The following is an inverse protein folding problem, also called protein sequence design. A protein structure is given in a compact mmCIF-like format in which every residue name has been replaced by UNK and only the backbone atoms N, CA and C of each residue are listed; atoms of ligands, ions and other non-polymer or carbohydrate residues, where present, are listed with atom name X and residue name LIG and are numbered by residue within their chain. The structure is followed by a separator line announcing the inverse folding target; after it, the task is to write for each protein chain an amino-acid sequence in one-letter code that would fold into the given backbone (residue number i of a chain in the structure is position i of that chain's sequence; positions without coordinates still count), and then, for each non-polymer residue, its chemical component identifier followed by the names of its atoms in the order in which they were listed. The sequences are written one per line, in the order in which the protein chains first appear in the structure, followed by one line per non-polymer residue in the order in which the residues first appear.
data_IF_423678374806
#
_entry.id   IF_423678374806
#
_cell.length_a   1.000
_cell.length_b   1.000
_cell.length_c   1.000
_cell.angle_alpha   90.00
_cell.angle_beta   90.00
_cell.angle_gamma   90.00
#
_symmetry.space_group_name_H-M   'P 1'
#
loop_
_entity.id
_entity.type
_entity.pdbx_description
1 polymer ?
#
# COMPACT_ATOMS: atom_id res chain seq x y z
N UNK A 1 30.12 -8.28 26.54
CA UNK A 1 30.59 -7.11 25.74
C UNK A 1 29.62 -6.01 25.72
N UNK A 2 28.80 -6.52 25.00
CA UNK A 2 26.98 -5.69 24.95
C UNK A 2 26.38 -5.81 26.23
N UNK A 3 26.08 -6.70 26.76
CA UNK A 3 25.33 -7.60 27.73
C UNK A 3 26.09 -6.66 29.32
N UNK A 4 27.28 -7.12 29.34
CA UNK A 4 28.04 -6.08 30.56
C UNK A 4 27.95 -4.44 30.14
N UNK A 5 28.04 -4.08 29.37
CA UNK A 5 27.51 -2.62 29.10
C UNK A 5 26.15 -2.52 29.01
N UNK A 6 25.31 -3.00 28.79
CA UNK A 6 23.95 -2.79 29.53
C UNK A 6 23.59 -3.00 30.96
N UNK A 7 24.08 -3.96 31.53
CA UNK A 7 24.23 -4.14 32.83
C UNK A 7 24.75 -2.98 33.83
N UNK A 8 25.65 -2.79 33.36
CA UNK A 8 26.31 -1.35 33.49
C UNK A 8 25.66 -0.40 33.51
N UNK A 9 24.71 0.12 32.39
CA UNK A 9 24.18 1.14 32.68
C UNK A 9 23.03 1.22 32.81
N UNK A 10 22.73 -0.19 33.16
CA UNK A 10 21.05 -0.51 34.15
C UNK A 10 21.32 0.30 35.51
N UNK A 11 22.59 -0.19 36.07
CA UNK A 11 22.65 0.00 37.58
C UNK A 11 23.70 1.28 37.96
N UNK A 12 23.54 2.27 36.73
CA UNK A 12 23.87 3.37 36.67
C UNK A 12 22.81 4.34 36.75
N UNK A 13 21.65 3.74 35.87
CA UNK A 13 20.12 4.52 35.67
C UNK A 13 19.46 4.48 37.48
N UNK A 14 19.62 2.99 37.74
CA UNK A 14 18.92 2.73 39.09
C UNK A 14 18.96 4.03 40.43
N UNK A 15 20.15 5.03 40.34
CA UNK A 15 20.35 5.55 41.29
C UNK A 15 20.06 7.24 40.36
N UNK A 16 19.13 7.47 39.42
CA UNK A 16 19.06 9.04 39.00
C UNK A 16 17.64 8.95 38.48
N UNK A 17 16.79 7.80 38.66
CA UNK A 17 15.64 7.49 38.14
C UNK A 17 14.56 7.20 39.20
N UNK A 18 14.81 7.36 40.20
CA UNK A 18 14.26 6.68 41.57
C UNK A 18 13.11 8.01 41.81
N UNK A 19 11.86 8.28 41.02
CA UNK A 19 10.48 8.74 40.81
C UNK A 19 10.29 9.10 39.84
N UNK A 20 10.87 9.05 37.97
CA UNK A 20 10.59 9.38 36.72
C UNK A 20 9.51 7.96 36.39
N UNK A 21 8.26 8.33 36.05
CA UNK A 21 7.54 7.37 35.26
C UNK A 21 8.29 7.30 33.97
N UNK A 22 8.52 5.90 33.43
CA UNK A 22 8.71 6.13 31.78
C UNK A 22 7.58 6.40 30.96
N UNK A 23 8.39 7.49 30.18
CA UNK A 23 7.92 8.03 28.97
C UNK A 23 7.25 7.07 27.73
N UNK A 24 7.69 5.88 27.66
CA UNK A 24 7.62 4.85 26.70
C UNK A 24 6.84 4.11 27.63
N UNK A 25 5.93 3.64 27.66
CA UNK A 25 4.75 2.47 27.71
C UNK A 25 5.29 1.12 27.81
N UNK A 26 5.19 1.39 26.23
CA UNK A 26 5.11 -0.40 25.54
C UNK A 26 6.07 -0.12 24.58
N UNK A 27 7.03 -1.58 23.98
CA UNK A 27 7.15 -1.42 22.53
C UNK A 27 7.01 -2.93 22.23
N UNK A 28 6.75 -2.78 20.77
CA UNK A 28 6.42 -3.66 20.09
C UNK A 28 6.92 -4.10 19.09
N UNK A 29 7.69 -5.41 19.14
CA UNK A 29 8.97 -5.95 17.89
C UNK A 29 7.74 -7.08 17.07
N UNK A 30 8.10 -6.45 15.75
CA UNK A 30 6.93 -6.78 14.72
C UNK A 30 8.25 -7.53 13.65
N UNK A 31 8.53 -8.55 13.68
CA UNK A 31 9.28 -9.20 12.17
C UNK A 31 8.45 -8.84 10.72
N UNK A 32 8.81 -8.60 9.85
CA UNK A 32 8.05 -8.33 8.59
C UNK A 32 7.59 -9.42 8.10
N UNK A 33 8.01 -10.69 8.07
CA UNK A 33 7.60 -12.12 7.76
C UNK A 33 6.30 -12.47 7.93
N UNK A 34 6.28 -11.91 9.61
CA UNK A 34 4.73 -11.93 9.66
C UNK A 34 3.62 -11.48 8.58
N UNK A 35 3.79 -10.50 7.72
CA UNK A 35 2.90 -9.96 6.67
C UNK A 35 3.56 -9.26 6.03
N UNK A 36 4.23 -10.36 4.84
CA UNK A 36 4.71 -10.08 3.96
C UNK A 36 3.32 -9.74 2.78
N UNK A 37 2.06 -9.53 2.90
CA UNK A 37 0.46 -9.09 2.12
C UNK A 37 0.68 -8.14 2.15
N UNK A 38 1.30 -7.20 3.10
CA UNK A 38 0.90 -5.85 3.39
C UNK A 38 1.70 -5.21 2.19
N UNK A 39 3.14 -5.60 2.38
CA UNK A 39 4.25 -4.88 1.17
C UNK A 39 4.27 -5.25 -0.46
N UNK A 40 3.68 -6.85 -0.21
CA UNK A 40 3.21 -7.00 -1.30
C UNK A 40 2.06 -6.53 -2.50
N UNK A 41 0.95 -5.85 -1.76
CA UNK A 41 -0.20 -5.22 -1.94
C UNK A 41 0.59 -3.43 -2.44
N UNK A 42 -0.52 -3.29 -3.42
CA UNK A 42 -0.23 -1.84 -4.02
C UNK A 42 -0.92 -0.99 -3.14
N UNK A 43 0.17 0.26 -2.90
CA UNK A 43 -0.50 1.19 -1.93
C UNK A 43 -1.54 2.45 -2.43
N UNK A 44 -2.39 2.96 -2.15
CA UNK A 44 -3.18 3.95 -2.76
C UNK A 44 -3.45 4.62 -2.20
N UNK A 45 -3.08 5.23 -0.78
CA UNK A 45 -2.77 6.57 0.09
C UNK A 45 -1.73 7.58 -0.58
N UNK A 46 -2.23 8.62 -1.17
CA UNK A 46 -1.11 9.60 -1.44
C UNK A 46 0.31 9.72 -1.49
N UNK A 47 0.73 9.26 -0.24
CA UNK A 47 2.31 9.33 0.11
C UNK A 47 2.66 8.06 -0.03
N UNK A 48 1.56 6.94 -0.20
CA UNK A 48 2.04 5.45 -0.52
C UNK A 48 2.43 5.41 -2.23
N UNK A 49 1.84 6.32 -3.13
CA UNK A 49 1.49 6.08 -4.38
C UNK A 49 2.67 7.51 -4.98
N UNK A 50 3.09 8.52 -4.12
CA UNK A 50 4.48 9.44 -4.47
C UNK A 50 5.27 8.35 -4.28
N UNK A 51 5.41 7.41 -3.14
CA UNK A 51 6.53 6.31 -3.26
C UNK A 51 6.80 5.72 -4.35
N UNK A 52 5.60 5.09 -4.83
CA UNK A 52 5.56 3.99 -5.55
C UNK A 52 5.98 4.54 -7.20
N UNK A 53 5.73 6.06 -7.20
CA UNK A 53 5.45 6.73 -8.57
C UNK A 53 6.95 7.79 -8.77
N UNK A 54 7.62 8.32 -7.67
CA UNK A 54 8.30 9.13 -7.80
C UNK A 54 10.13 8.38 -6.93
N UNK A 55 9.37 7.18 -5.91
CA UNK A 55 10.69 7.06 -4.75
C UNK A 55 11.22 7.91 -3.88
N UNK A 56 10.26 7.90 -2.52
CA UNK A 56 10.75 8.76 -0.98
C UNK A 56 12.08 7.49 -0.90
N UNK A 57 13.22 8.62 -0.53
CA UNK A 57 14.57 8.32 -0.07
C UNK A 57 14.99 9.18 1.19
N UNK A 58 14.76 8.44 2.33
CA UNK A 58 15.23 9.41 3.92
C UNK A 58 14.13 10.87 3.74
N UNK A 59 13.17 10.30 3.33
CA UNK A 59 12.08 11.70 3.72
C UNK A 59 12.08 12.76 2.72
N UNK A 60 12.70 12.44 1.84
CA UNK A 60 12.92 12.98 0.13
C UNK A 60 12.16 13.05 -0.41
N UNK A 61 11.80 13.68 -1.91
CA UNK A 61 11.41 12.97 -3.36
C UNK A 61 11.92 14.20 -4.24
N UNK A 62 12.33 13.43 -4.93
CA UNK A 62 12.97 14.52 -6.36
C UNK A 62 11.78 14.42 -7.43
N UNK A 63 11.43 15.43 -7.36
CA UNK A 63 10.33 16.07 -8.32
C UNK A 63 10.90 16.40 -9.67
N UNK A 64 10.24 15.78 -10.91
CA UNK A 64 10.48 16.11 -11.81
C UNK A 64 9.92 16.99 -12.81
N UNK A 65 10.13 17.61 -14.28
CA UNK A 65 9.40 18.60 -15.53
C UNK A 65 7.97 18.05 -14.96
N UNK A 66 7.35 17.33 -15.08
CA UNK A 66 6.33 16.03 -14.91
C UNK A 66 5.39 16.63 -14.10
N UNK A 67 5.63 17.28 -12.87
CA UNK A 67 5.38 17.89 -11.50
C UNK A 67 5.54 19.56 -11.52
N UNK A 68 7.06 19.67 -11.58
CA UNK A 68 7.13 21.29 -11.36
C UNK A 68 6.87 21.92 -12.39
N UNK A 69 6.35 21.28 -13.66
CA UNK A 69 6.48 22.14 -14.72
C UNK A 69 7.75 23.30 -15.08
N UNK A 70 8.40 22.60 -14.81
CA UNK A 70 9.74 23.33 -15.41
C UNK A 70 11.25 22.56 -15.67
N UNK A 71 11.92 23.19 -16.42
CA UNK A 71 13.18 22.39 -16.85
C UNK A 71 13.82 21.18 -15.88
N UNK A 72 13.95 22.04 -14.46
CA UNK A 72 14.92 21.72 -13.52
C UNK A 72 13.52 20.72 -12.59
N UNK A 73 14.27 19.68 -12.14
CA UNK A 73 14.10 18.60 -10.68
C UNK A 73 14.39 19.36 -9.69
N UNK A 74 13.32 19.27 -8.67
CA UNK A 74 12.68 19.96 -7.25
C UNK A 74 12.77 18.84 -6.48
N UNK A 75 14.23 19.15 -5.06
CA UNK A 75 13.82 17.79 -4.88
C UNK A 75 12.95 18.50 -3.32
N UNK A 76 12.14 17.84 -2.51
CA UNK A 76 11.47 18.14 -1.57
C UNK A 76 11.43 17.87 -0.60
N UNK A 77 11.46 17.99 0.71
CA UNK A 77 11.45 16.89 2.34
C UNK A 77 10.00 17.17 2.33
N UNK A 78 9.63 15.76 2.36
CA UNK A 78 7.87 15.42 3.10
C UNK A 78 8.19 15.29 4.66
N UNK A 79 7.54 16.08 5.32
CA UNK A 79 7.21 15.94 6.80
C UNK A 79 5.82 16.66 6.97
N UNK A 80 5.88 16.61 8.18
CA UNK A 80 4.43 17.41 8.72
C UNK A 80 4.64 19.13 9.05
N UNK A 81 5.97 19.48 8.81
CA UNK A 81 5.86 20.79 8.38
C UNK A 81 5.21 21.46 7.11
N UNK A 82 4.92 20.52 6.32
CA UNK A 82 4.07 21.09 5.12
C UNK A 82 3.03 20.70 5.22
N UNK A 83 2.00 21.70 5.96
CA UNK A 83 0.70 21.72 5.84
C UNK A 83 -0.49 20.86 5.10
N UNK A 84 -0.19 21.32 4.15
CA UNK A 84 -0.67 20.63 2.36
C UNK A 84 -0.39 18.97 2.77
N UNK A 85 0.81 18.62 2.74
CA UNK A 85 1.32 17.09 3.02
C UNK A 85 0.63 16.74 4.18
N UNK A 86 0.97 17.20 5.65
CA UNK A 86 0.40 16.64 6.59
C UNK A 86 -1.15 16.02 6.40
N UNK A 87 -2.01 17.09 5.80
CA UNK A 87 -3.31 16.90 5.88
C UNK A 87 -3.66 15.78 4.72
N UNK A 88 -2.80 15.91 3.70
CA UNK A 88 -3.37 14.59 2.66
C UNK A 88 -2.47 13.13 2.31
N UNK A 89 -1.80 13.23 3.09
CA UNK A 89 -0.50 12.01 3.22
C UNK A 89 -1.26 10.88 3.45
N UNK A 90 -1.85 11.04 4.56
CA UNK A 90 -2.59 9.63 4.66
C UNK A 90 -4.02 9.25 3.91
N UNK A 91 -4.50 10.15 3.58
CA UNK A 91 -5.72 10.04 2.90
C UNK A 91 -5.34 9.16 1.82
N UNK A 92 -6.98 8.37 1.08
CA UNK A 92 -7.14 7.35 0.21
C UNK A 92 -7.02 8.46 -0.92
N UNK A 93 -6.33 7.76 -2.12
CA UNK A 93 -6.02 8.49 -3.32
C UNK A 93 -7.12 9.45 -3.85
N UNK A 94 -8.35 8.73 -4.20
CA UNK A 94 -9.70 9.39 -4.25
C UNK A 94 -9.93 11.13 -3.42
N UNK A 95 -9.54 11.27 -2.59
CA UNK A 95 -10.10 12.31 -2.03
C UNK A 95 -9.58 13.46 -1.88
N UNK A 96 -7.98 13.20 -2.27
CA UNK A 96 -6.98 14.27 -2.25
C UNK A 96 -6.70 15.15 -3.25
N UNK A 97 -7.55 14.76 -4.57
CA UNK A 97 -7.74 15.91 -5.25
C UNK A 97 -8.69 16.77 -5.69
N UNK A 98 -9.70 16.47 -4.86
CA UNK A 98 -11.23 17.47 -4.45
C UNK A 98 -10.28 18.39 -3.38
N UNK A 99 -9.42 17.77 -2.07
CA UNK A 99 -9.25 18.70 -1.16
C UNK A 99 -7.93 19.44 -1.99
N UNK A 100 -7.18 19.33 -2.35
CA UNK A 100 -6.18 20.16 -3.27
C UNK A 100 -6.69 21.59 -4.06
N UNK A 101 -8.07 20.61 -5.01
CA UNK A 101 -8.70 22.09 -5.75
C UNK A 101 -9.42 23.12 -4.28
N UNK A 102 -10.11 22.48 -3.36
CA UNK A 102 -10.27 23.10 -2.31
C UNK A 102 -9.22 24.15 -1.70
N UNK A 103 -8.47 23.99 -1.52
CA UNK A 103 -7.62 24.00 -0.46
C UNK A 103 -6.75 25.68 -1.47
N UNK A 104 -6.82 25.27 -2.52
CA UNK A 104 -6.12 26.51 -3.95
C UNK A 104 -6.73 27.30 -4.24
N UNK A 105 -8.45 26.98 -4.24
CA UNK A 105 -9.65 27.84 -4.24
C UNK A 105 -9.37 29.03 -3.12
N UNK A 106 -9.01 28.45 -1.72
CA UNK A 106 -8.51 29.32 -0.76
C UNK A 106 -8.00 30.63 -0.38
N UNK A 107 -6.92 29.56 -0.78
CA UNK A 107 -5.24 30.32 -0.89
C UNK A 107 -5.41 30.98 -1.69
N UNK A 108 -5.90 31.16 -2.75
CA UNK A 108 -6.48 32.03 -4.00
C UNK A 108 -6.82 33.06 -3.65
N UNK A 109 -7.95 32.68 -3.03
CA UNK A 109 -8.95 34.37 -2.22
C UNK A 109 -8.43 34.92 -1.02
N UNK A 110 -7.25 34.06 -0.37
CA UNK A 110 -6.29 35.03 0.68
C UNK A 110 -5.51 36.04 0.19
N UNK A 111 -4.97 35.39 -1.22
CA UNK A 111 -4.02 36.74 -2.12
C UNK A 111 -4.97 37.37 -2.22
N UNK A 112 -5.63 37.29 -3.08
CA UNK A 112 -6.98 38.41 -3.47
C UNK A 112 -7.40 39.28 -2.14
N UNK A 113 -7.19 39.34 -1.21
CA UNK A 113 -7.61 40.27 0.24
C UNK A 113 -6.60 41.24 -0.11
N UNK A 114 -5.78 41.23 -0.61
CA UNK A 114 -4.38 42.58 -0.49
C UNK A 114 -4.83 43.37 -1.37
N UNK A 115 -5.73 43.05 -2.09
CA UNK A 115 -6.37 44.30 -3.33
C UNK A 115 -7.30 44.93 -2.85
N UNK A 116 -7.89 45.39 -1.23
CA UNK A 116 -8.19 45.78 -0.58
C UNK A 116 -7.81 46.40 1.10
N UNK A 117 -6.42 46.34 1.26
CA UNK A 117 -5.76 46.77 2.33
C UNK A 117 -5.65 47.91 2.54
N UNK A 118 -5.63 48.84 3.53
CA UNK A 118 -5.06 49.60 3.64
C UNK A 118 -3.91 49.91 4.13
N UNK A 119 -2.60 51.32 4.04
CA UNK A 119 -1.08 50.61 4.13
C UNK A 119 -0.35 50.17 5.49
N UNK A 120 -1.26 50.34 6.53
CA UNK A 120 -0.61 49.60 7.70
C UNK A 120 -1.36 48.12 7.76
N UNK A 121 -1.90 47.56 7.46
CA UNK A 121 -2.85 46.57 6.88
C UNK A 121 -1.75 45.51 5.88
N UNK A 122 -1.34 46.60 4.89
CA UNK A 122 -0.46 45.98 4.06
C UNK A 122 0.87 45.85 4.34
N UNK A 123 1.63 46.53 5.31
CA UNK A 123 2.65 46.50 6.17
C UNK A 123 2.54 45.35 7.12
N UNK A 124 1.74 44.94 7.91
CA UNK A 124 1.57 43.51 8.24
C UNK A 124 1.50 42.29 7.49
N UNK A 125 0.53 42.19 6.72
CA UNK A 125 0.98 41.26 5.61
C UNK A 125 1.75 40.73 5.24
N UNK A 126 2.63 41.63 4.37
CA UNK A 126 4.15 41.50 3.98
C UNK A 126 4.73 41.00 4.74
N UNK A 127 5.00 41.74 6.08
CA UNK A 127 5.63 41.66 7.10
C UNK A 127 5.86 40.02 7.65
N UNK A 128 4.18 39.58 8.23
CA UNK A 128 4.10 38.18 8.49
C UNK A 128 3.41 37.45 7.74
N UNK A 129 2.59 37.47 7.14
CA UNK A 129 1.74 36.47 6.18
C UNK A 129 2.06 36.08 4.93
N UNK A 130 2.62 37.01 3.94
CA UNK A 130 2.99 36.90 2.12
C UNK A 130 4.20 35.65 2.54
N UNK A 131 4.89 35.60 3.73
CA UNK A 131 5.98 34.45 3.16
C UNK A 131 5.83 32.89 3.02
N UNK A 132 5.18 32.98 4.55
CA UNK A 132 3.95 31.71 4.46
C UNK A 132 2.93 31.81 3.30
N UNK A 133 2.14 32.27 3.17
CA UNK A 133 1.14 31.98 2.11
C UNK A 133 1.92 31.69 0.72
N UNK A 134 3.32 32.22 0.44
CA UNK A 134 3.90 32.00 -0.82
C UNK A 134 4.65 30.93 -0.63
N UNK A 135 4.77 29.92 0.42
CA UNK A 135 5.52 28.95 0.69
C UNK A 135 4.26 27.39 0.45
N UNK A 136 3.40 28.06 0.79
CA UNK A 136 2.13 27.10 0.79
C UNK A 136 1.56 27.35 -0.52
N UNK A 137 1.81 28.37 -1.04
CA UNK A 137 1.09 27.88 -2.58
C UNK A 137 1.95 27.45 -3.24
N UNK A 138 3.22 27.64 -3.29
CA UNK A 138 4.96 26.84 -3.92
C UNK A 138 4.09 25.24 -3.95
N UNK A 139 4.02 24.66 -2.15
CA UNK A 139 4.00 23.25 -1.69
C UNK A 139 2.63 22.70 -2.60
N UNK A 140 1.74 23.26 -2.02
CA UNK A 140 0.31 23.12 -2.72
C UNK A 140 0.48 22.78 -4.41
N UNK A 141 1.12 23.73 -5.17
CA UNK A 141 1.33 23.15 -6.34
C UNK A 141 2.06 22.58 -6.91
N UNK A 142 2.91 21.95 -6.51
CA UNK A 142 4.05 20.66 -6.65
C UNK A 142 2.86 19.57 -6.01
N UNK A 143 2.29 19.43 -5.01
CA UNK A 143 1.53 18.28 -5.07
C UNK A 143 0.32 17.99 -5.93
N UNK A 144 -0.25 19.03 -6.32
CA UNK A 144 -1.11 18.97 -7.35
C UNK A 144 -0.61 18.84 -8.75
N UNK A 145 0.74 18.96 -9.18
CA UNK A 145 1.52 18.44 -10.14
C UNK A 145 2.01 17.10 -10.01
N UNK A 146 2.05 16.53 -8.83
CA UNK A 146 2.35 15.29 -8.10
C UNK A 146 1.25 14.36 -8.63
N UNK A 147 -0.24 15.13 -7.81
CA UNK A 147 -1.41 14.20 -8.14
C UNK A 147 -1.43 14.48 -9.53
N UNK A 148 -1.42 15.08 -10.55
CA UNK A 148 -1.72 14.75 -11.85
C UNK A 148 -0.79 13.85 -12.90
N UNK A 149 0.70 13.71 -12.15
CA UNK A 149 1.41 12.68 -12.49
C UNK A 149 1.39 11.02 -11.94
N UNK A 150 0.50 11.51 -11.23
CA UNK A 150 -0.05 10.15 -10.50
C UNK A 150 -1.37 9.73 -11.34
N UNK A 151 -1.90 10.55 -11.01
CA UNK A 151 -3.27 9.97 -12.39
C UNK A 151 -2.89 9.67 -13.51
N UNK A 152 -2.10 10.46 -14.23
CA UNK A 152 -1.94 9.73 -15.57
C UNK A 152 -1.06 8.37 -15.92
N UNK A 153 -0.61 8.31 -14.75
CA UNK A 153 0.32 6.93 -14.88
C UNK A 153 -0.46 5.69 -14.07
N UNK A 154 -1.43 5.71 -13.40
CA UNK A 154 -2.27 4.89 -12.17
C UNK A 154 -3.75 4.98 -12.19
N UNK A 155 -4.22 5.94 -13.43
CA UNK A 155 -5.80 5.54 -13.62
C UNK A 155 -5.60 4.67 -14.73
N UNK A 156 -4.69 4.27 -15.74
CA UNK A 156 -4.59 3.45 -16.86
C UNK A 156 -5.66 1.97 -16.38
N UNK A 157 -6.12 1.39 -17.27
CA UNK A 157 -6.83 0.31 -17.35
C UNK A 157 -6.03 -0.83 -16.75
N UNK A 158 -4.54 -0.59 -17.45
CA UNK A 158 -3.36 -1.91 -16.55
C UNK A 158 -3.20 -1.83 -14.97
N UNK A 159 -3.52 -0.80 -14.44
CA UNK A 159 -3.86 -0.58 -12.67
C UNK A 159 -4.75 -0.92 -12.13
N UNK A 160 -6.00 -0.71 -12.72
CA UNK A 160 -7.64 -0.89 -12.27
C UNK A 160 -7.22 -2.59 -12.22
N UNK A 161 -6.80 -3.07 -13.16
CA UNK A 161 -7.02 -4.95 -13.26
C UNK A 161 -6.04 -5.00 -12.27
N UNK A 162 -4.66 -4.94 -12.29
CA UNK A 162 -3.56 -5.38 -11.25
C UNK A 162 -4.33 -5.09 -9.53
N UNK A 163 -4.98 -3.80 -8.97
CA UNK A 163 -5.50 -3.95 -7.42
C UNK A 163 -6.48 -4.97 -8.23
N UNK A 164 -7.65 -5.02 -9.02
CA UNK A 164 -9.11 -5.73 -9.12
C UNK A 164 -8.25 -7.24 -8.66
N UNK A 165 -6.99 -7.92 -9.29
CA UNK A 165 -6.20 -9.13 -9.05
C UNK A 165 -6.04 -8.99 -7.91
N UNK A 166 -5.12 -8.47 -7.22
CA UNK A 166 -4.30 -8.16 -5.80
C UNK A 166 -6.20 -8.45 -5.00
N UNK A 167 -7.11 -7.50 -5.09
CA UNK A 167 -7.88 -8.11 -4.32
C UNK A 167 -8.56 -9.32 -4.08
N UNK A 168 -9.13 -10.00 -5.34
CA UNK A 168 -9.23 -11.31 -5.59
C UNK A 168 -8.92 -12.18 -4.84
N UNK A 169 -7.01 -12.33 -5.29
CA UNK A 169 -6.03 -13.11 -4.27
C UNK A 169 -6.44 -12.71 -2.65
N UNK A 170 -6.71 -11.74 -2.14
CA UNK A 170 -6.38 -11.61 -0.70
C UNK A 170 -7.93 -12.17 -0.64
N UNK A 171 -9.16 -11.81 -0.90
CA UNK A 171 -10.11 -12.37 -0.82
C UNK A 171 -10.21 -13.99 -0.99
N UNK A 172 -9.64 -14.45 -1.84
CA UNK A 172 -9.46 -15.60 -2.15
C UNK A 172 -10.53 -16.66 -3.37
N UNK A 173 -10.79 -15.14 -4.04
CA UNK A 173 -11.63 -15.84 -5.09
C UNK A 173 -11.16 -15.27 -6.39
N UNK A 174 -11.90 -16.11 -7.67
CA UNK A 174 -11.23 -16.68 -8.63
C UNK A 174 -9.65 -15.79 -8.95
N UNK A 175 -9.38 -17.26 -8.10
CA UNK A 175 -7.74 -17.81 -8.24
C UNK A 175 -7.26 -17.95 -9.39
N UNK A 176 -7.72 -18.60 -10.73
CA UNK A 176 -7.55 -18.66 -11.96
C UNK A 176 -7.73 -17.82 -12.92
N UNK A 177 -8.87 -16.91 -12.69
CA UNK A 177 -8.70 -15.66 -13.52
C UNK A 177 -7.42 -14.70 -13.10
N UNK A 178 -7.27 -14.40 -11.77
CA UNK A 178 -6.16 -14.09 -11.55
C UNK A 178 -4.78 -14.51 -11.79
N UNK A 179 -4.22 -15.80 -11.79
CA UNK A 179 -3.36 -16.90 -12.83
C UNK A 179 -2.98 -16.11 -14.03
N UNK A 180 -4.76 -16.06 -14.55
CA UNK A 180 -4.44 -16.27 -16.12
C UNK A 180 -3.72 -14.18 -16.43
N UNK A 181 -4.29 -13.92 -15.55
CA UNK A 181 -3.97 -11.85 -15.42
C UNK A 181 -2.87 -11.95 -15.63
N UNK A 182 -1.83 -12.71 -14.17
CA UNK A 182 0.21 -12.92 -13.96
C UNK A 182 0.26 -13.38 -15.51
N UNK A 183 0.06 -14.40 -16.10
CA UNK A 183 0.15 -14.82 -16.80
C UNK A 183 0.47 -13.89 -18.83
N UNK A 184 -0.94 -13.25 -18.80
CA UNK A 184 -0.81 -11.96 -19.49
C UNK A 184 0.18 -10.93 -19.09
N UNK A 185 0.60 -10.46 -18.04
CA UNK A 185 0.85 -9.35 -17.40
C UNK A 185 2.78 -9.83 -17.66
N UNK A 186 2.85 -11.01 -17.40
CA UNK A 186 3.91 -11.90 -17.72
C UNK A 186 4.56 -11.50 -19.61
N UNK A 187 3.62 -12.59 -20.25
CA UNK A 187 3.82 -12.34 -21.56
C UNK A 187 3.78 -11.01 -22.47
N UNK A 188 3.17 -9.46 -21.91
CA UNK A 188 2.89 -8.31 -22.37
C UNK A 188 4.45 -7.83 -22.00
N UNK A 189 4.83 -8.20 -20.84
CA UNK A 189 6.11 -7.81 -20.61
C UNK A 189 5.47 -6.51 -19.73
N UNK A 190 4.56 -6.69 -18.88
CA UNK A 190 4.13 -4.87 -18.11
C UNK A 190 5.64 -4.57 -17.54
N UNK A 191 5.18 -5.46 -16.70
CA UNK A 191 7.11 -4.91 -15.08
C UNK A 191 7.28 -6.22 -14.49
N UNK A 192 8.44 -6.45 -14.74
CA UNK A 192 9.14 -7.69 -13.64
C UNK A 192 8.47 -7.57 -12.21
N UNK A 193 8.94 -6.32 -11.33
CA UNK A 193 8.18 -5.95 -10.15
C UNK A 193 7.22 -6.65 -9.74
N UNK A 194 6.26 -6.02 -10.89
CA UNK A 194 4.40 -6.23 -10.46
C UNK A 194 4.00 -8.00 -10.75
N UNK A 195 4.81 -8.47 -11.70
CA UNK A 195 4.49 -9.63 -11.83
C UNK A 195 5.46 -10.88 -10.78
N UNK A 196 6.33 -10.53 -10.62
CA UNK A 196 6.94 -10.92 -9.32
C UNK A 196 6.10 -10.72 -7.87
N UNK A 197 5.81 -9.45 -7.35
CA UNK A 197 4.68 -9.06 -6.32
C UNK A 197 3.38 -10.16 -6.27
N UNK A 198 3.03 -10.03 -7.81
CA UNK A 198 1.27 -10.79 -7.79
C UNK A 198 1.76 -12.40 -7.65
N UNK A 199 3.06 -13.05 -7.83
CA UNK A 199 3.00 -14.23 -7.95
C UNK A 199 3.41 -14.65 -6.55
N UNK A 200 4.28 -13.73 -5.68
CA UNK A 200 4.39 -14.16 -4.48
C UNK A 200 2.87 -14.06 -3.70
N UNK A 201 1.76 -12.90 -3.97
CA UNK A 201 0.80 -12.85 -3.44
C UNK A 201 0.30 -14.02 -3.55
N UNK A 202 -0.12 -14.84 -5.04
CA UNK A 202 -1.05 -15.74 -4.98
C UNK A 202 -0.45 -17.20 -4.16
N UNK A 203 1.14 -17.34 -4.13
CA UNK A 203 1.46 -18.12 -3.27
C UNK A 203 1.47 -18.22 -2.13
N UNK A 204 1.62 -16.88 -1.07
CA UNK A 204 1.30 -16.44 0.23
C UNK A 204 -0.43 -16.92 0.18
N UNK A 205 -0.94 -16.20 -0.10
CA UNK A 205 -2.83 -16.46 -0.08
C UNK A 205 -3.34 -18.02 -0.37
N UNK A 206 -2.59 -18.53 -1.24
CA UNK A 206 -2.83 -20.12 -1.82
C UNK A 206 -1.62 -21.09 -0.44
N UNK A 207 -0.99 -20.64 0.23
CA UNK A 207 0.17 -22.08 0.80
C UNK A 207 0.83 -22.62 -0.24
N UNK A 208 0.88 -21.72 -1.10
CA UNK A 208 1.99 -21.65 -2.48
C UNK A 208 1.61 -22.10 -3.72
N UNK A 209 1.73 -22.02 -4.87
CA UNK A 209 1.56 -22.93 -5.91
C UNK A 209 1.78 -24.16 -6.65
N UNK A 210 0.71 -23.93 -7.22
CA UNK A 210 0.18 -25.84 -7.61
C UNK A 210 1.77 -25.93 -8.24
N UNK A 211 2.55 -27.59 -8.16
CA UNK A 211 3.85 -27.65 -8.85
C UNK A 211 3.63 -27.13 -10.31
N UNK A 212 2.38 -27.55 -10.79
CA UNK A 212 2.54 -27.29 -12.41
C UNK A 212 2.55 -25.66 -12.44
N UNK A 213 1.47 -25.30 -12.04
CA UNK A 213 1.63 -23.82 -12.20
C UNK A 213 2.37 -22.66 -11.61
N UNK A 214 3.31 -23.40 -10.75
CA UNK A 214 4.76 -22.71 -10.54
C UNK A 214 5.66 -22.70 -11.87
N UNK A 215 5.97 -24.07 -12.00
CA UNK A 215 6.75 -24.45 -13.34
C UNK A 215 6.40 -23.67 -14.42
N UNK A 216 5.07 -23.67 -14.59
CA UNK A 216 4.28 -22.59 -15.60
C UNK A 216 4.50 -21.36 -15.50
N UNK A 217 4.53 -20.68 -14.76
CA UNK A 217 4.85 -19.24 -14.46
C UNK A 217 6.19 -18.58 -14.83
N UNK A 218 6.73 -19.20 -14.11
CA UNK A 218 8.38 -19.64 -13.53
C UNK A 218 9.32 -19.37 -15.18
N UNK A 219 8.76 -20.21 -15.98
CA UNK A 219 9.45 -20.90 -17.18
C UNK A 219 9.35 -19.39 -18.17
N UNK A 220 7.30 -18.81 -18.01
CA UNK A 220 7.23 -17.96 -18.93
C UNK A 220 7.82 -16.25 -18.05
N UNK A 221 7.89 -16.16 -16.98
CA UNK A 221 8.53 -15.49 -16.35
C UNK A 221 10.23 -15.34 -16.90
N UNK A 222 10.87 -16.08 -16.45
CA UNK A 222 12.43 -16.40 -17.18
C UNK A 222 12.60 -16.08 -18.66
N UNK A 223 11.70 -16.96 -19.86
CA UNK A 223 11.15 -16.46 -21.06
C UNK A 223 11.03 -15.12 -21.41
N UNK A 224 10.37 -14.26 -20.16
CA UNK A 224 9.99 -12.96 -20.77
C UNK A 224 11.12 -11.72 -20.27
N UNK A 225 11.51 -12.01 -19.39
CA UNK A 225 12.61 -11.17 -18.17
C UNK A 225 13.73 -11.52 -18.50
N UNK A 226 14.26 -12.54 -18.67
CA UNK A 226 15.57 -13.47 -18.67
C UNK A 226 15.88 -14.02 -17.87
N UNK A 227 16.81 -15.51 -17.96
CA UNK A 227 17.27 -15.71 -17.32
C UNK A 227 18.15 -16.42 -15.90
N UNK A 228 19.05 -14.71 -15.85
CA UNK A 228 19.18 -13.90 -14.58
C UNK A 228 18.28 -14.14 -13.15
N UNK A 229 16.90 -14.18 -13.83
CA UNK A 229 15.88 -14.21 -12.63
C UNK A 229 15.54 -15.71 -11.72
N UNK A 230 16.56 -16.37 -12.29
CA UNK A 230 16.65 -18.04 -12.02
C UNK A 230 17.59 -17.84 -10.37
N UNK A 231 18.23 -16.77 -10.35
CA UNK A 231 18.83 -16.73 -9.23
C UNK A 231 17.71 -15.86 -8.00
N UNK A 232 16.54 -14.59 -8.46
CA UNK A 232 15.76 -14.17 -7.79
C UNK A 232 14.55 -15.60 -7.00
N UNK A 233 13.56 -16.36 -8.20
CA UNK A 233 13.38 -16.91 -7.98
C UNK A 233 13.78 -17.82 -6.58
N UNK A 234 15.11 -18.28 -6.85
CA UNK A 234 16.00 -18.88 -5.44
C UNK A 234 15.78 -18.42 -4.28
N UNK A 235 16.14 -17.25 -3.93
CA UNK A 235 16.07 -16.01 -2.88
C UNK A 235 14.31 -16.24 -2.33
N UNK A 236 13.68 -15.98 -3.18
CA UNK A 236 11.63 -15.66 -2.89
C UNK A 236 11.73 -17.39 -2.76
N UNK A 237 11.82 -17.70 -3.01
CA UNK A 237 11.81 -19.31 -2.51
C UNK A 237 12.68 -19.46 -0.84
N UNK A 238 13.69 -19.44 -0.99
CA UNK A 238 14.35 -19.23 0.41
C UNK A 238 13.94 -18.15 1.53
N UNK A 239 12.87 -17.51 1.15
CA UNK A 239 12.46 -16.16 1.92
C UNK A 239 10.85 -16.34 2.26
N UNK A 240 10.25 -18.12 1.32
CA UNK A 240 8.95 -18.04 1.67
C UNK A 240 8.27 -17.47 0.79
N UNK A 241 7.96 -16.80 -0.16
CA UNK A 241 7.90 -15.61 -0.16
C UNK A 241 6.29 -16.48 -1.94
N UNK A 242 7.85 -17.06 -2.83
CA UNK A 242 7.21 -17.85 -3.85
C UNK A 242 7.35 -19.57 -3.93
N UNK A 243 6.58 -20.28 -3.14
CA UNK A 243 6.97 -21.61 -3.23
C UNK A 243 6.07 -22.38 -3.96
N UNK A 244 6.32 -23.66 -3.86
CA UNK A 244 4.92 -25.50 -4.48
C UNK A 244 4.58 -25.58 -3.65
N UNK A 245 3.20 -25.72 -3.58
CA UNK A 245 2.79 -26.38 -2.30
C UNK A 245 3.17 -27.90 -2.03
N UNK A 246 2.93 -28.16 -0.84
CA UNK A 246 3.33 -29.55 -0.41
C UNK A 246 2.56 -30.44 -0.14
N UNK A 247 2.99 -32.08 -0.41
CA UNK A 247 2.23 -33.30 -0.15
C UNK A 247 0.95 -32.76 1.37
N UNK A 248 -0.70 -32.91 0.57
CA UNK A 248 -1.36 -32.47 1.19
C UNK A 248 -1.84 -31.26 1.26
N UNK A 249 -1.70 -30.03 1.20
CA UNK A 249 -2.09 -29.00 0.71
C UNK A 249 -2.83 -29.02 -0.43
N UNK A 250 -3.26 -29.99 -1.77
CA UNK A 250 -3.43 -29.30 -2.84
C UNK A 250 -5.20 -29.46 -2.68
N UNK A 251 -5.99 -29.40 -1.60
CA UNK A 251 -7.64 -29.38 -1.39
C UNK A 251 -8.07 -27.62 -1.71
N UNK A 252 -7.32 -26.75 -1.48
CA UNK A 252 -7.51 -25.16 -1.85
C UNK A 252 -8.38 -25.21 -3.76
N UNK A 253 -7.63 -25.66 -4.25
CA UNK A 253 -8.22 -25.53 -5.45
C UNK A 253 -9.86 -26.82 -6.28
N UNK A 254 -10.44 -27.30 -4.87
CA UNK A 254 -11.83 -27.39 -5.09
C UNK A 254 -12.55 -26.41 -4.62
N UNK A 255 -12.55 -25.17 -4.16
CA UNK A 255 -13.40 -24.13 -4.19
C UNK A 255 -13.97 -23.38 -5.31
N UNK A 256 -13.13 -23.65 -5.95
CA UNK A 256 -13.23 -22.35 -7.70
C UNK A 256 -14.18 -23.27 -8.62
N UNK A 257 -14.50 -25.15 -8.76
CA UNK A 257 -15.92 -25.81 -9.39
C UNK A 257 -16.71 -25.82 -8.12
N UNK A 258 -16.82 -25.30 -7.23
CA UNK A 258 -18.14 -25.73 -6.32
C UNK A 258 -18.94 -24.68 -6.50
N UNK A 259 -18.32 -23.42 -6.61
CA UNK A 259 -18.88 -22.08 -6.22
C UNK A 259 -19.36 -21.69 -8.07
N UNK A 260 -19.35 -22.21 -8.55
CA UNK A 260 -19.68 -21.71 -9.81
C UNK A 260 -20.88 -22.50 -9.80
N UNK A 261 -21.01 -23.68 -9.00
CA UNK A 261 -22.44 -24.41 -9.14
C UNK A 261 -23.46 -24.30 -8.43
N UNK A 262 -23.17 -23.50 -7.28
CA UNK A 262 -24.40 -22.82 -6.16
C UNK A 262 -25.09 -21.60 -6.66
N UNK A 263 -25.82 -21.58 -7.66
CA UNK A 263 -26.80 -20.66 -8.07
C UNK A 263 -28.28 -21.05 -6.76
N UNK A 264 -28.63 -19.79 -6.28
CA UNK A 264 -29.90 -20.14 -5.15
C UNK A 264 -29.72 -20.46 -4.09
N UNK A 265 -29.92 -19.29 -2.90
CA UNK A 265 -30.75 -19.53 -1.76
C UNK A 265 -30.07 -20.50 -0.65
N UNK A 266 -29.82 -21.77 -1.13
CA UNK A 266 -29.34 -22.98 -0.16
C UNK A 266 -27.89 -22.72 -0.43
N UNK A 267 -26.69 -21.85 -1.00
CA UNK A 267 -25.41 -21.51 -1.02
C UNK A 267 -25.07 -21.33 0.40
N UNK A 268 -25.60 -20.81 1.44
CA UNK A 268 -24.35 -20.33 2.59
C UNK A 268 -24.05 -21.66 3.46
N UNK A 269 -25.31 -22.24 3.57
CA UNK A 269 -24.99 -23.46 4.64
C UNK A 269 -24.19 -24.72 4.12
N UNK A 270 -24.23 -24.73 2.83
CA UNK A 270 -23.26 -25.47 2.21
C UNK A 270 -22.26 -25.56 1.62
N UNK A 271 -21.41 -24.40 1.28
CA UNK A 271 -20.55 -23.39 1.05
C UNK A 271 -19.78 -23.49 2.51
N UNK A 272 -20.47 -22.74 3.94
CA UNK A 272 -19.76 -23.40 5.16
C UNK A 272 -19.10 -24.80 5.25
N UNK A 273 -20.04 -25.44 5.20
CA UNK A 273 -19.55 -27.02 5.20
C UNK A 273 -18.71 -27.68 4.47
N UNK A 274 -18.18 -26.94 2.99
CA UNK A 274 -17.38 -27.60 2.10
C UNK A 274 -16.27 -27.06 2.30
N UNK A 275 -16.00 -25.27 3.10
CA UNK A 275 -15.00 -24.54 3.37
C UNK A 275 -14.53 -25.29 4.87
N UNK A 276 -15.26 -25.50 5.17
CA UNK A 276 -14.73 -26.84 6.68
C UNK A 276 -13.79 -27.91 6.28
N UNK A 277 -13.73 -28.48 4.92
CA UNK A 277 -13.25 -29.65 4.90
C UNK A 277 -12.49 -29.53 3.92
N UNK A 278 -11.77 -27.88 3.04
CA UNK A 278 -10.58 -27.84 2.43
C UNK A 278 -9.82 -27.08 3.70
N UNK A 279 -8.62 -27.60 3.65
CA UNK A 279 -7.58 -26.85 4.36
C UNK A 279 -7.31 -25.76 4.08
N UNK A 280 -7.72 -24.72 4.31
CA UNK A 280 -7.42 -22.83 4.32
C UNK A 280 -6.40 -23.24 4.16
N UNK A 281 -5.88 -21.94 3.44
CA UNK A 281 -4.30 -21.20 3.25
C UNK A 281 -4.03 -20.66 4.68
N UNK A 282 -3.16 -20.33 5.38
CA UNK A 282 -2.75 -20.12 6.36
C UNK A 282 -3.44 -18.69 6.49
N UNK A 283 -2.96 -17.48 5.74
CA UNK A 283 -3.45 -16.54 5.24
C UNK A 283 -5.40 -16.53 5.46
N UNK A 284 -5.80 -17.04 4.82
CA UNK A 284 -7.23 -16.85 4.85
C UNK A 284 -8.01 -17.68 6.26
N UNK A 285 -6.79 -18.77 7.10
CA UNK A 285 -7.60 -19.38 8.89
C UNK A 285 -6.97 -17.57 9.14
N UNK A 286 -6.15 -16.68 9.34
CA UNK A 286 -5.51 -15.46 9.88
C UNK A 286 -6.55 -14.04 9.53
N UNK A 287 -6.99 -14.49 8.27
CA UNK A 287 -8.12 -13.21 7.86
C UNK A 287 -9.07 -13.49 8.28
N UNK A 288 -9.75 -14.83 8.34
CA UNK A 288 -11.06 -15.33 8.68
C UNK A 288 -11.00 -14.77 10.28
N UNK A 289 -10.20 -14.52 11.58
CA UNK A 289 -9.83 -14.73 12.43
C UNK A 289 -9.99 -13.58 13.17
N UNK A 290 -8.87 -12.36 12.72
CA UNK A 290 -8.77 -11.16 12.47
C UNK A 290 -9.62 -10.28 11.88
N UNK A 291 -10.51 -10.50 11.07
CA UNK A 291 -11.33 -9.71 10.02
C UNK A 291 -10.70 -8.94 9.36
N UNK A 292 -9.41 -9.10 8.55
CA UNK A 292 -8.40 -8.80 8.11
C UNK A 292 -9.24 -8.62 6.24
N UNK A 293 -10.51 -9.08 6.11
CA UNK A 293 -11.08 -8.78 4.57
C UNK A 293 -12.45 -8.30 5.36
N UNK A 294 -12.83 -7.02 5.08
CA UNK A 294 -13.79 -6.08 5.64
C UNK A 294 -14.91 -7.04 4.94
N UNK A 295 -16.17 -7.01 5.52
CA UNK A 295 -17.49 -7.66 4.86
C UNK A 295 -18.40 -6.19 5.50
N UNK A 296 -18.32 -5.46 3.90
CA UNK A 296 -19.25 -4.60 4.07
C UNK A 296 -20.32 -4.86 2.73
N UNK A 297 -22.06 -4.33 3.43
CA UNK A 297 -23.34 -4.86 2.60
C UNK A 297 -22.81 -3.23 1.87
N UNK A 298 -22.40 -3.16 0.74
CA UNK A 298 -22.14 -2.19 -0.02
C UNK A 298 -20.98 -1.33 -0.70
N UNK A 299 -20.39 -0.24 -1.48
CA UNK A 299 -19.52 0.23 -1.43
C UNK A 299 -18.64 0.56 -0.11
N UNK A 300 -17.34 0.52 0.22
CA UNK A 300 -16.63 0.90 1.24
C UNK A 300 -16.73 2.54 1.12
N UNK A 301 -17.15 3.38 2.37
CA UNK A 301 -16.80 4.47 2.19
C UNK A 301 -15.30 5.14 2.51
N UNK A 302 -14.75 5.52 1.62
CA UNK A 302 -13.28 5.73 1.87
C UNK A 302 -13.37 7.29 2.14
N UNK A 303 -14.20 8.42 2.52
CA UNK A 303 -14.31 9.62 2.74
C UNK A 303 -14.27 9.55 4.23
N UNK A 304 -15.29 8.33 4.56
CA UNK A 304 -15.06 8.15 6.11
C UNK A 304 -14.51 6.79 6.46
N UNK A 305 -13.34 6.91 6.57
CA UNK A 305 -12.89 5.43 7.16
C UNK A 305 -13.12 4.97 8.21
N UNK A 306 -13.79 3.96 8.56
CA UNK A 306 -14.40 3.42 9.63
C UNK A 306 -12.83 2.54 10.35
N UNK A 307 -12.05 1.62 9.60
CA UNK A 307 -10.69 0.79 10.04
C UNK A 307 -9.46 0.95 9.05
N UNK A 308 -8.42 0.62 9.34
CA UNK A 308 -7.89 0.54 8.40
C UNK A 308 -7.30 0.07 6.80
N UNK A 309 -8.87 -0.59 6.75
CA UNK A 309 -8.45 -0.84 5.22
C UNK A 309 -8.88 -0.17 4.25
N UNK A 310 -9.06 0.94 4.53
CA UNK A 310 -9.15 2.65 3.62
C UNK A 310 -8.09 2.40 2.84
N UNK A 311 -6.56 2.12 3.34
CA UNK A 311 -5.20 2.41 2.75
C UNK A 311 -5.21 1.10 1.55
N UNK A 312 -5.90 0.52 1.54
CA UNK A 312 -6.49 -1.08 0.12
C UNK A 312 -7.52 -0.60 -0.27
N UNK A 313 -8.19 0.47 -0.24
CA UNK A 313 -9.57 0.00 -0.79
C UNK A 313 -10.91 -0.25 -0.62
N UNK A 314 -10.33 -0.45 1.02
CA UNK A 314 -11.40 -1.80 1.64
C UNK A 314 -10.97 -2.95 1.38
N UNK A 315 -10.46 -3.21 0.26
CA UNK A 315 -10.09 -4.57 0.35
C UNK A 315 -9.53 -5.87 1.46
N UNK A 316 -8.68 -4.87 2.29
CA UNK A 316 -7.57 -5.74 3.37
C UNK A 316 -7.19 -4.43 4.43
N UNK A 317 -7.30 -4.98 5.58
CA UNK A 317 -6.71 -4.48 6.64
C UNK A 317 -5.52 -5.45 6.89
N UNK A 318 -4.67 -4.69 6.93
CA UNK A 318 -2.71 -4.63 7.07
C UNK A 318 -2.70 -5.87 8.70
N UNK A 319 -2.08 -7.02 8.35
CA UNK A 319 -1.95 -7.73 9.47
C UNK A 319 -0.97 -7.37 10.60
N UNK A 320 -0.37 -6.45 10.22
CA UNK A 320 0.42 -5.27 10.97
C UNK A 320 0.26 -4.67 11.59
N UNK A 321 -1.19 -4.26 11.46
CA UNK A 321 -1.47 -2.78 12.19
C UNK A 321 -2.87 -3.42 13.53
#
# INVERSE_FOLDING_TARGET
MAYELWRKLEEEEDGETKGRRPEIGHIFLLDRDVDFVTALCSQVVYEGLVDDTFRIKCGSVDFGPEVTSSDKSLKVLLNAEDKVFHEIRNEHFSNVFGFLSQKARNLQAQYDRRRGMDIKQMKNFVSQELKGLKQEHRLLSLHIGACESIMKKKTKQDFQELIKTEHALLEGFNIRESTSYIEEHIDRQVSPIESLRLMCLLSITENGLIPKDYRSLKTQYLQSYGPEHMLTFSNLRRAGLLTEQGPGDTLTAVESKVSKLVTDKAAGKITDAFSSLAKRSNFRAISKKLNLIPRVDGEYDLKVPRDMAYVFSGAYVPLSC
#
